data_IF_983861762202
#
_entry.id   IF_983861762202
#
_cell.length_a   1.000
_cell.length_b   1.000
_cell.length_c   1.000
_cell.angle_alpha   90.00
_cell.angle_beta   90.00
_cell.angle_gamma   90.00
#
_symmetry.space_group_name_H-M   'P 1'
#
loop_
_entity.id
_entity.type
_entity.pdbx_description
1 polymer ?
#
# COMPACT_ATOMS: atom_id res chain seq x y z
N UNK A 1 -33.51 -36.38 -3.93
CA UNK A 1 -32.41 -36.61 -3.68
C UNK A 1 -32.03 -35.40 -4.82
N UNK A 2 -30.82 -34.81 -4.43
CA UNK A 2 -30.23 -33.89 -4.88
C UNK A 2 -29.38 -33.89 -5.54
N UNK A 3 -29.12 -33.79 -6.65
CA UNK A 3 -27.69 -34.77 -7.34
C UNK A 3 -26.34 -34.42 -7.60
N UNK A 4 -25.64 -35.17 -7.14
CA UNK A 4 -23.97 -34.77 -6.65
C UNK A 4 -23.95 -34.52 -7.78
N UNK A 5 -23.65 -34.67 -9.27
CA UNK A 5 -23.63 -33.96 -10.40
C UNK A 5 -23.73 -32.46 -10.89
N UNK A 6 -24.88 -32.01 -9.90
CA UNK A 6 -24.78 -30.68 -10.12
C UNK A 6 -24.14 -29.66 -9.35
N UNK A 7 -23.60 -30.28 -8.15
CA UNK A 7 -22.30 -29.50 -7.15
C UNK A 7 -21.06 -29.66 -7.74
N UNK A 8 -20.84 -31.23 -8.62
CA UNK A 8 -19.78 -31.32 -9.48
C UNK A 8 -19.59 -30.17 -11.03
N UNK A 9 -20.73 -29.91 -11.16
CA UNK A 9 -20.75 -29.10 -12.80
C UNK A 9 -20.88 -27.11 -12.19
N UNK A 10 -21.17 -27.62 -10.89
CA UNK A 10 -20.84 -25.85 -10.37
C UNK A 10 -19.51 -25.92 -9.58
N UNK A 11 -18.61 -26.64 -9.13
CA UNK A 11 -17.55 -26.56 -9.33
C UNK A 11 -16.31 -26.48 -10.26
N UNK A 12 -17.08 -26.82 -11.70
CA UNK A 12 -16.32 -27.20 -12.58
C UNK A 12 -16.85 -25.62 -13.87
N UNK A 13 -18.05 -24.99 -13.25
CA UNK A 13 -18.08 -23.66 -14.29
C UNK A 13 -17.30 -22.46 -13.30
N UNK A 14 -17.88 -22.97 -12.07
CA UNK A 14 -16.42 -21.92 -11.11
C UNK A 14 -15.04 -21.38 -11.24
N UNK A 15 -14.72 -22.75 -11.35
CA UNK A 15 -13.09 -23.12 -11.98
C UNK A 15 -12.90 -23.09 -13.53
N UNK A 16 -13.45 -22.79 -14.34
CA UNK A 16 -13.53 -22.30 -15.50
C UNK A 16 -13.91 -20.51 -15.37
N UNK A 17 -14.62 -20.31 -15.00
CA UNK A 17 -14.68 -19.13 -14.81
C UNK A 17 -13.92 -17.94 -14.32
N UNK A 18 -13.54 -18.77 -12.86
CA UNK A 18 -12.05 -18.02 -12.46
C UNK A 18 -10.74 -17.79 -13.73
N UNK A 19 -10.48 -19.46 -14.06
CA UNK A 19 -9.63 -19.09 -14.92
C UNK A 19 -9.59 -18.88 -16.16
N UNK A 20 -11.18 -18.06 -16.74
CA UNK A 20 -11.45 -17.05 -17.64
C UNK A 20 -11.20 -15.82 -17.37
N UNK A 21 -11.33 -15.23 -16.20
CA UNK A 21 -11.30 -14.34 -15.61
C UNK A 21 -9.76 -14.10 -15.40
N UNK A 22 -8.88 -14.87 -15.18
CA UNK A 22 -6.92 -14.43 -14.31
C UNK A 22 -6.45 -14.37 -16.40
N UNK A 23 -7.39 -15.23 -17.13
CA UNK A 23 -6.43 -15.44 -18.24
C UNK A 23 -6.75 -14.12 -18.97
N UNK A 24 -8.10 -12.93 -18.57
CA UNK A 24 -7.93 -11.82 -19.64
C UNK A 24 -7.69 -10.88 -18.32
N UNK A 25 -7.14 -11.26 -17.44
CA UNK A 25 -6.45 -10.19 -16.59
C UNK A 25 -5.05 -10.07 -16.78
N UNK A 26 -4.79 -11.36 -17.47
CA UNK A 26 -3.21 -11.83 -17.73
C UNK A 26 -3.15 -10.82 -19.16
N UNK A 27 -3.94 -11.39 -19.76
CA UNK A 27 -3.86 -10.63 -20.65
C UNK A 27 -3.77 -8.66 -21.42
N UNK A 28 -4.88 -8.47 -20.31
CA UNK A 28 -4.80 -6.93 -20.56
C UNK A 28 -3.53 -6.81 -19.54
N UNK A 29 -2.86 -7.21 -19.19
CA UNK A 29 -1.66 -7.08 -18.46
C UNK A 29 -0.49 -6.98 -19.48
N UNK A 30 -0.34 -8.13 -20.02
CA UNK A 30 0.28 -8.27 -21.40
C UNK A 30 0.03 -7.20 -22.42
N UNK A 31 -0.87 -6.92 -22.65
CA UNK A 31 -1.03 -5.80 -24.09
C UNK A 31 -0.62 -4.22 -23.20
N UNK A 32 -0.89 -4.27 -22.24
CA UNK A 32 -0.58 -3.01 -21.03
C UNK A 32 1.55 -2.67 -21.24
N UNK A 33 1.88 -3.66 -21.01
CA UNK A 33 3.03 -3.80 -21.09
C UNK A 33 3.75 -3.90 -22.27
N UNK A 34 3.44 -4.10 -23.72
CA UNK A 34 3.21 -4.13 -24.95
C UNK A 34 3.27 -2.68 -25.51
N UNK A 35 2.59 -1.85 -24.47
CA UNK A 35 2.11 -0.69 -24.84
C UNK A 35 3.16 0.12 -24.09
N UNK A 36 3.94 0.25 -23.43
CA UNK A 36 5.37 0.54 -22.81
C UNK A 36 6.32 0.43 -23.34
N UNK A 37 6.37 -0.82 -23.82
CA UNK A 37 7.41 -0.64 -24.50
C UNK A 37 7.93 -0.03 -26.25
N UNK A 38 6.18 0.77 -26.40
CA UNK A 38 6.09 1.20 -27.27
C UNK A 38 5.64 2.67 -27.08
N UNK A 39 6.01 3.08 -26.16
CA UNK A 39 5.50 4.19 -25.43
C UNK A 39 7.15 5.49 -25.63
N UNK A 40 7.66 6.32 -26.51
CA UNK A 40 8.45 6.88 -26.70
C UNK A 40 8.56 7.97 -25.68
N UNK A 41 7.24 8.68 -25.38
CA UNK A 41 7.22 9.86 -24.56
C UNK A 41 7.58 9.46 -23.56
N UNK A 42 8.24 11.00 -22.02
CA UNK A 42 7.68 10.80 -21.18
C UNK A 42 6.38 11.12 -20.21
N UNK A 43 5.60 11.95 -21.20
CA UNK A 43 4.38 12.44 -20.88
C UNK A 43 3.02 11.06 -20.56
N UNK A 44 3.33 10.02 -21.66
CA UNK A 44 2.84 8.84 -21.97
C UNK A 44 2.99 7.96 -21.17
N UNK A 45 4.51 7.68 -20.54
CA UNK A 45 4.98 6.81 -19.56
C UNK A 45 4.31 7.24 -18.09
N UNK A 46 4.10 8.79 -17.94
CA UNK A 46 3.30 9.24 -16.26
C UNK A 46 2.13 9.35 -17.05
N UNK A 47 1.33 9.18 -17.85
CA UNK A 47 -0.31 8.74 -17.98
C UNK A 47 -0.59 7.38 -17.67
N UNK A 48 0.31 6.48 -18.47
CA UNK A 48 0.54 5.06 -18.36
C UNK A 48 0.57 4.86 -16.90
N UNK A 49 1.51 5.23 -16.37
CA UNK A 49 1.40 4.84 -14.95
C UNK A 49 0.91 5.23 -13.81
N UNK A 50 0.02 6.57 -14.13
CA UNK A 50 -1.37 6.92 -13.66
C UNK A 50 -2.38 6.00 -13.81
N UNK A 51 -2.68 5.36 -15.11
CA UNK A 51 -3.69 4.68 -14.99
C UNK A 51 -3.76 3.25 -14.32
N UNK A 52 -2.17 2.56 -14.34
CA UNK A 52 -1.93 1.42 -13.68
C UNK A 52 -1.69 1.72 -12.14
N UNK A 53 -1.55 2.58 -11.54
CA UNK A 53 -1.77 3.06 -10.03
C UNK A 53 -3.33 3.11 -9.79
N UNK A 54 -3.99 3.87 -10.65
CA UNK A 54 -5.98 3.78 -10.41
C UNK A 54 -6.34 2.48 -10.78
N UNK A 55 -5.42 1.75 -11.69
CA UNK A 55 -6.44 0.08 -11.70
C UNK A 55 -5.65 -0.50 -10.47
N UNK A 56 -4.44 -0.31 -9.45
CA UNK A 56 -4.67 -1.05 -8.47
C UNK A 56 -5.05 -0.86 -7.47
N UNK A 57 -5.69 0.29 -7.54
CA UNK A 57 -6.82 0.91 -6.10
C UNK A 57 -8.19 0.86 -7.20
N UNK A 58 -8.69 0.65 -7.85
CA UNK A 58 -9.81 0.49 -8.55
C UNK A 58 -10.22 -0.43 -9.03
N UNK A 59 -9.12 -1.95 -8.54
CA UNK A 59 -10.03 -2.99 -7.53
C UNK A 59 -10.68 -2.59 -6.62
N UNK A 60 -11.85 -2.17 -6.80
CA UNK A 60 -12.63 -1.58 -5.57
C UNK A 60 -13.38 -2.81 -4.91
N UNK A 61 -13.02 -3.37 -3.85
CA UNK A 61 -12.94 -4.57 -3.16
C UNK A 61 -14.29 -3.99 -2.58
N UNK A 62 -15.28 -4.12 -3.23
CA UNK A 62 -16.76 -3.34 -2.64
C UNK A 62 -17.11 -4.82 -1.66
N UNK A 63 -16.21 -5.09 -0.74
CA UNK A 63 -16.56 -5.71 0.41
C UNK A 63 -16.58 -4.87 1.59
N UNK A 64 -17.07 -5.35 2.51
CA UNK A 64 -17.24 -4.71 3.89
C UNK A 64 -15.97 -4.30 4.62
N UNK A 65 -15.68 -2.74 4.59
CA UNK A 65 -14.47 -2.04 5.29
C UNK A 65 -13.77 -3.04 6.04
N UNK A 66 -12.76 -3.86 5.88
CA UNK A 66 -12.01 -4.84 6.53
C UNK A 66 -12.05 -3.48 7.46
N UNK A 67 -11.88 -4.08 9.04
CA UNK A 67 -11.26 -4.22 10.03
C UNK A 67 -10.32 -4.39 10.12
N UNK A 68 -9.30 -3.48 10.49
CA UNK A 68 -7.69 -3.58 10.76
C UNK A 68 -7.23 -4.44 12.32
N UNK A 69 -6.99 -5.76 12.19
CA UNK A 69 -6.91 -6.54 12.85
C UNK A 69 -5.83 -6.27 13.69
N UNK A 70 -5.27 -6.18 15.12
CA UNK A 70 -3.87 -6.21 16.16
C UNK A 70 -3.20 -6.76 15.84
N UNK A 71 -3.27 -8.19 14.68
CA UNK A 71 -2.49 -8.69 14.24
C UNK A 71 -1.50 -7.90 13.21
N UNK A 72 -2.54 -7.33 11.98
CA UNK A 72 -1.69 -6.82 11.57
C UNK A 72 -1.14 -5.51 11.74
N UNK A 73 -1.29 -4.74 12.88
CA UNK A 73 -0.69 -3.22 13.68
C UNK A 73 0.41 -4.25 14.10
N UNK A 74 0.84 -5.25 14.91
CA UNK A 74 1.53 -5.67 15.35
C UNK A 74 2.53 -6.47 14.74
N UNK A 75 2.20 -6.81 13.20
CA UNK A 75 2.88 -7.20 12.16
C UNK A 75 3.83 -5.71 11.54
N UNK A 76 2.66 -4.73 11.50
CA UNK A 76 3.28 -3.28 10.61
C UNK A 76 4.30 -2.76 11.88
N UNK A 77 4.08 -2.98 13.33
CA UNK A 77 5.43 -2.40 14.10
C UNK A 77 6.05 -3.23 13.66
N UNK A 78 6.61 -4.48 14.09
CA UNK A 78 7.42 -5.19 14.12
C UNK A 78 8.53 -4.50 12.31
N UNK A 79 7.90 -4.64 11.52
CA UNK A 79 8.30 -4.09 10.71
C UNK A 79 9.02 -2.79 10.30
N UNK A 80 9.00 -2.01 11.23
CA UNK A 80 9.56 -0.30 11.66
C UNK A 80 10.49 -0.60 11.58
N UNK A 81 11.44 0.33 11.01
CA UNK A 81 12.85 0.51 10.73
C UNK A 81 12.88 1.31 12.24
N UNK A 82 14.34 0.74 12.82
CA UNK A 82 14.97 1.52 14.10
C UNK A 82 15.52 2.73 13.88
N UNK A 83 16.24 3.59 14.17
CA UNK A 83 17.11 5.13 14.59
C UNK A 83 16.89 5.82 13.28
N UNK A 84 15.25 5.77 12.27
CA UNK A 84 14.81 6.51 11.73
C UNK A 84 14.44 8.03 12.08
N UNK A 85 14.87 9.06 11.48
CA UNK A 85 14.18 10.32 11.69
C UNK A 85 12.97 10.50 12.44
N UNK A 86 12.72 10.93 13.90
CA UNK A 86 11.54 11.12 14.62
C UNK A 86 10.79 12.37 13.21
N UNK A 87 9.47 12.57 13.21
CA UNK A 87 9.03 13.28 12.61
C UNK A 87 8.88 14.44 13.76
N UNK A 88 8.28 15.65 13.62
CA UNK A 88 8.45 16.47 14.06
C UNK A 88 7.37 16.94 15.44
N UNK A 89 6.86 16.07 15.64
CA UNK A 89 5.96 15.44 17.15
C UNK A 89 7.11 14.49 17.96
N UNK A 90 7.97 14.03 17.80
CA UNK A 90 8.52 13.80 18.53
C UNK A 90 8.89 12.38 19.03
N UNK A 91 8.15 11.21 17.86
CA UNK A 91 7.51 9.83 18.37
C UNK A 91 7.85 9.04 17.91
N UNK A 92 9.50 8.04 17.71
CA UNK A 92 10.21 7.24 17.43
C UNK A 92 9.59 6.04 17.51
N UNK A 93 10.27 5.51 16.46
CA UNK A 93 9.72 3.86 16.05
C UNK A 93 9.95 3.01 17.28
N UNK A 94 10.65 3.21 18.08
CA UNK A 94 11.17 2.59 18.98
C UNK A 94 9.94 2.97 20.36
N UNK A 95 9.67 3.64 20.29
CA UNK A 95 8.57 3.96 21.17
C UNK A 95 7.08 3.20 21.09
N UNK A 96 6.64 2.58 19.62
CA UNK A 96 5.61 1.62 19.22
C UNK A 96 5.97 0.28 19.77
N UNK A 97 7.23 0.28 19.57
CA UNK A 97 8.03 -1.37 20.04
C UNK A 97 7.85 -1.44 21.17
N UNK A 98 8.15 -0.24 22.46
CA UNK A 98 8.18 -0.90 23.53
C UNK A 98 6.84 -0.71 24.69
N UNK A 99 5.93 0.34 24.24
CA UNK A 99 4.39 0.10 24.47
C UNK A 99 3.79 -1.09 24.26
N UNK A 100 4.25 -2.44 24.05
CA UNK A 100 3.71 -3.32 23.61
C UNK A 100 2.23 -3.80 23.47
N UNK A 101 1.51 -4.73 23.98
CA UNK A 101 -0.01 -4.65 23.26
C UNK A 101 -0.91 -3.72 23.89
N UNK A 102 -0.61 -3.25 24.54
CA UNK A 102 -1.52 -1.82 25.10
C UNK A 102 -1.35 -1.21 23.79
N UNK A 103 -0.50 -0.47 22.98
CA UNK A 103 -0.31 0.46 21.79
C UNK A 103 -0.79 -0.35 20.68
N UNK A 104 -0.59 -1.65 20.70
CA UNK A 104 -1.53 -2.70 19.55
C UNK A 104 -3.06 -1.99 19.46
N UNK A 105 -3.29 -2.37 20.90
CA UNK A 105 -4.99 -2.30 20.95
C UNK A 105 -5.08 -0.43 20.85
N UNK A 106 -4.48 0.54 21.72
CA UNK A 106 -4.93 1.97 21.12
C UNK A 106 -4.73 2.14 19.55
N UNK A 107 -3.77 1.80 18.76
CA UNK A 107 -3.67 2.04 17.61
C UNK A 107 -4.57 1.23 16.48
N UNK A 108 -5.05 0.34 16.83
CA UNK A 108 -5.85 -0.72 16.37
C UNK A 108 -7.23 0.15 16.42
N UNK A 109 -7.90 0.77 17.64
CA UNK A 109 -9.16 1.43 18.00
C UNK A 109 -8.82 2.77 16.92
N UNK A 110 -7.97 3.16 16.91
CA UNK A 110 -8.02 4.83 16.51
C UNK A 110 -7.40 4.51 15.20
N UNK A 111 -7.18 3.55 14.39
CA UNK A 111 -7.27 3.40 13.05
C UNK A 111 -8.51 3.08 12.32
N UNK A 112 -9.23 2.24 12.81
CA UNK A 112 -10.58 1.94 12.69
C UNK A 112 -11.52 2.75 13.29
N UNK A 113 -11.10 4.01 13.97
CA UNK A 113 -11.98 5.16 13.93
C UNK A 113 -11.84 5.52 12.78
N UNK A 114 -10.51 5.93 12.01
CA UNK A 114 -10.15 6.68 10.91
C UNK A 114 -11.19 5.92 10.00
N UNK A 115 -11.12 4.69 10.05
CA UNK A 115 -11.60 4.23 8.56
C UNK A 115 -13.03 4.52 8.21
N UNK A 116 -14.05 4.65 10.18
CA UNK A 116 -15.78 5.17 9.92
C UNK A 116 -15.15 6.78 9.73
N UNK A 117 -14.66 7.52 10.47
CA UNK A 117 -14.90 9.24 10.70
C UNK A 117 -14.18 9.70 9.45
N UNK A 118 -13.29 9.07 8.74
CA UNK A 118 -12.64 9.58 7.56
C UNK A 118 -11.29 9.91 8.24
N UNK A 119 -10.29 10.39 7.55
CA UNK A 119 -9.25 10.95 7.85
C UNK A 119 -8.79 12.62 8.53
N UNK A 120 -8.20 12.40 9.56
CA UNK A 120 -8.21 14.11 10.21
C UNK A 120 -7.81 15.06 9.44
N UNK A 121 -8.08 16.09 9.22
CA UNK A 121 -7.65 17.35 8.64
C UNK A 121 -6.19 17.60 8.46
N UNK A 122 -5.55 17.63 9.49
CA UNK A 122 -4.18 17.49 9.96
C UNK A 122 -3.59 17.27 8.77
N UNK A 123 -4.14 15.96 8.65
CA UNK A 123 -3.52 14.76 7.95
C UNK A 123 -3.26 14.95 6.35
N UNK A 124 -5.02 15.59 6.33
CA UNK A 124 -4.36 16.22 4.95
C UNK A 124 -3.37 17.64 4.28
N UNK A 125 -3.39 18.33 5.25
CA UNK A 125 -1.57 19.22 5.24
C UNK A 125 -0.06 18.29 4.97
N UNK A 126 0.29 18.57 4.23
CA UNK A 126 1.73 18.36 4.33
C UNK A 126 3.03 18.69 4.58
N UNK A 127 3.78 18.90 5.60
CA UNK A 127 4.71 19.58 5.99
C UNK A 127 5.74 19.39 4.85
N UNK A 128 6.62 20.45 4.38
CA UNK A 128 7.90 20.28 3.94
C UNK A 128 9.27 20.57 4.96
N UNK A 129 9.63 19.32 5.35
CA UNK A 129 10.92 19.62 6.28
C UNK A 129 12.34 19.83 5.27
N UNK A 130 12.87 20.70 4.72
CA UNK A 130 13.90 20.98 4.11
C UNK A 130 14.84 20.06 4.85
N UNK A 131 15.80 18.96 4.57
CA UNK A 131 16.72 18.37 4.89
C UNK A 131 17.68 18.15 4.07
N UNK A 132 19.13 18.74 4.17
CA UNK A 132 20.11 18.54 3.40
C UNK A 132 21.16 17.74 3.31
N UNK A 133 20.67 16.81 2.08
CA UNK A 133 21.63 15.62 1.59
C UNK A 133 23.32 16.01 1.54
N UNK A 134 24.53 15.56 2.72
CA UNK A 134 25.51 15.92 2.48
C UNK A 134 26.13 15.39 1.46
N UNK A 135 26.16 16.18 0.31
CA UNK A 135 27.23 15.47 -1.25
C UNK A 135 28.44 15.36 -0.43
N UNK A 136 29.04 14.56 -0.75
CA UNK A 136 30.78 14.00 -1.11
C UNK A 136 31.84 15.44 -0.13
N UNK A 137 32.43 14.59 0.97
CA UNK A 137 34.06 14.76 0.94
C UNK A 137 34.18 16.22 1.05
N UNK A 138 34.01 17.30 1.80
CA UNK A 138 34.66 18.99 1.88
C UNK A 138 36.23 18.28 1.69
N UNK A 139 37.06 18.98 0.49
CA UNK A 139 38.30 19.42 0.33
C UNK A 139 38.47 20.21 1.70
N UNK A 140 39.43 20.19 2.45
CA UNK A 140 39.68 20.63 3.09
C UNK A 140 40.02 22.28 2.99
N UNK A 141 39.84 23.69 3.00
CA UNK A 141 39.76 25.14 2.88
C UNK A 141 41.27 24.83 3.67
N UNK A 142 42.63 24.80 3.62
CA UNK A 142 43.41 25.52 4.01
C UNK A 142 43.32 27.45 3.75
N UNK A 143 43.48 27.53 5.68
CA UNK A 143 43.79 28.60 5.94
C UNK A 143 44.32 29.66 5.36
N UNK A 144 44.65 30.95 4.83
CA UNK A 144 45.48 32.10 4.42
C UNK A 144 45.05 32.74 5.44
#
# INVERSE_FOLDING_TARGET
>A
MKDDNDHQAYKIAKKIAKRAVAQAKATARDDFYAQLETASNDKEIFKLEKRKHQMKYSAATEGPISCIWPEEITLAIKRMANNKASAPNDIPAEFWKQIGDTGVLFLTKLFNKFLVDGIPYEWRKGFLIPFFKNKGKTKTLRQL
#
